data_IF_696702945019
#
_entry.id   IF_696702945019
#
_cell.length_a   1.000
_cell.length_b   1.000
_cell.length_c   1.000
_cell.angle_alpha   90.00
_cell.angle_beta   90.00
_cell.angle_gamma   90.00
#
_symmetry.space_group_name_H-M   'P 1'
#
loop_
_entity.id
_entity.type
_entity.pdbx_description
1 polymer ?
#
# COMPACT_ATOMS: atom_id res chain seq x y z
N UNK A 1 25.13 17.52 -24.23
CA UNK A 1 25.08 18.38 -22.83
C UNK A 1 25.46 19.96 -23.24
N UNK A 2 26.53 19.65 -24.15
CA UNK A 2 26.90 21.04 -24.46
C UNK A 2 25.71 21.93 -25.15
N UNK A 3 25.14 21.15 -26.09
CA UNK A 3 24.44 21.62 -26.93
C UNK A 3 22.78 22.03 -26.47
N UNK A 4 23.07 21.50 -25.55
CA UNK A 4 21.04 21.33 -24.40
C UNK A 4 21.66 22.73 -23.39
N UNK A 5 22.99 22.57 -23.29
CA UNK A 5 22.66 23.42 -22.35
C UNK A 5 22.78 24.72 -23.27
N UNK A 6 23.46 25.41 -24.40
CA UNK A 6 23.58 25.91 -25.24
C UNK A 6 22.06 26.50 -25.43
N UNK A 7 21.22 25.31 -25.77
CA UNK A 7 19.92 25.87 -26.06
C UNK A 7 18.85 25.90 -24.92
N UNK A 8 18.93 25.81 -23.95
CA UNK A 8 18.62 26.41 -22.71
C UNK A 8 18.85 27.99 -22.15
N UNK A 9 20.33 28.15 -22.51
CA UNK A 9 20.68 29.40 -22.12
C UNK A 9 20.35 30.21 -23.37
N UNK A 10 19.56 30.09 -24.43
CA UNK A 10 18.80 31.08 -25.14
C UNK A 10 17.23 31.53 -24.80
N UNK A 11 16.64 30.48 -24.16
CA UNK A 11 15.60 30.73 -23.79
C UNK A 11 15.52 32.15 -22.76
N UNK A 12 13.90 32.85 -22.76
CA UNK A 12 13.84 33.85 -21.73
C UNK A 12 14.27 33.10 -20.08
N UNK A 13 14.41 34.36 -19.36
CA UNK A 13 14.11 33.70 -17.92
C UNK A 13 12.90 32.87 -17.58
N UNK A 14 11.46 33.15 -17.93
CA UNK A 14 10.33 32.54 -17.64
C UNK A 14 10.40 30.81 -18.09
N UNK A 15 10.67 30.44 -19.45
CA UNK A 15 10.90 29.66 -20.01
C UNK A 15 11.99 28.75 -19.51
N UNK A 16 13.13 29.39 -19.35
CA UNK A 16 14.25 28.63 -18.14
C UNK A 16 13.88 28.25 -16.64
N UNK A 17 12.82 28.91 -16.81
CA UNK A 17 12.51 28.72 -14.76
C UNK A 17 11.34 27.22 -15.54
N UNK A 18 10.42 27.55 -15.87
CA UNK A 18 9.30 26.13 -16.89
C UNK A 18 10.19 25.00 -17.10
N UNK A 19 11.51 24.71 -17.44
CA UNK A 19 12.48 23.93 -17.69
C UNK A 19 12.68 23.22 -16.70
N UNK A 20 13.68 24.17 -15.94
CA UNK A 20 13.85 23.34 -14.65
C UNK A 20 12.35 22.91 -13.70
N UNK A 21 11.03 23.58 -13.24
CA UNK A 21 10.44 22.97 -13.16
C UNK A 21 9.72 21.79 -13.05
N UNK A 22 9.40 21.70 -14.55
CA UNK A 22 9.17 20.48 -15.18
C UNK A 22 10.53 19.20 -14.91
N UNK A 23 11.78 19.20 -15.11
CA UNK A 23 12.67 18.59 -14.69
C UNK A 23 12.77 18.22 -13.18
N UNK A 24 12.23 18.82 -12.69
CA UNK A 24 11.80 18.80 -11.19
C UNK A 24 10.89 17.93 -10.39
N UNK A 25 9.85 18.52 -11.37
CA UNK A 25 8.63 17.42 -11.49
C UNK A 25 8.93 15.81 -11.37
N UNK A 26 9.62 15.84 -13.09
CA UNK A 26 10.03 14.58 -12.92
C UNK A 26 10.73 13.49 -12.38
N UNK A 27 11.46 14.56 -11.21
CA UNK A 27 12.81 14.04 -10.68
C UNK A 27 11.66 13.55 -9.26
N UNK A 28 10.50 14.40 -8.66
CA UNK A 28 9.94 14.06 -7.71
C UNK A 28 8.66 13.08 -7.89
N UNK A 29 8.40 12.69 -9.29
CA UNK A 29 7.67 11.49 -9.90
C UNK A 29 8.82 10.29 -9.79
N UNK A 30 9.93 10.74 -9.97
CA UNK A 30 11.38 9.05 -9.96
C UNK A 30 10.69 8.84 -8.28
N UNK A 31 9.88 7.69 -8.70
CA UNK A 31 9.17 6.96 -6.98
C UNK A 31 10.81 5.97 -6.62
N UNK A 32 10.56 6.42 -5.20
CA UNK A 32 12.26 5.57 -4.92
C UNK A 32 11.50 4.45 -5.06
N UNK A 33 11.88 3.19 -5.21
CA UNK A 33 11.24 1.96 -5.42
C UNK A 33 10.95 1.75 -4.02
N UNK A 34 9.82 1.62 -3.88
CA UNK A 34 9.35 0.79 -2.82
C UNK A 34 10.05 -0.70 -2.26
N UNK A 35 10.86 -0.45 -1.51
CA UNK A 35 12.18 -2.03 -1.19
C UNK A 35 10.78 -2.54 -0.40
N UNK A 36 10.44 -3.68 -1.41
CA UNK A 36 9.63 -4.82 -0.83
C UNK A 36 10.09 -5.98 0.04
N UNK A 37 9.19 -5.15 1.07
CA UNK A 37 9.64 -5.93 2.57
C UNK A 37 9.06 -7.38 2.69
N UNK A 38 9.73 -8.04 2.03
CA UNK A 38 9.69 -9.74 1.95
C UNK A 38 8.83 -10.09 3.83
N UNK A 39 10.00 -9.68 4.86
CA UNK A 39 9.10 -10.23 6.17
C UNK A 39 8.19 -9.54 6.54
N UNK A 40 7.32 -8.35 6.12
CA UNK A 40 6.09 -7.98 6.45
C UNK A 40 4.56 -8.41 5.63
N UNK A 41 5.27 -8.80 3.99
CA UNK A 41 4.79 -9.56 3.28
C UNK A 41 4.16 -10.70 4.12
N UNK A 42 5.41 -11.66 4.46
CA UNK A 42 5.06 -12.85 5.05
C UNK A 42 4.47 -13.01 6.19
N UNK A 43 4.50 -11.97 7.06
CA UNK A 43 3.72 -12.30 8.55
C UNK A 43 2.11 -11.71 8.13
N UNK A 44 1.82 -11.34 7.16
CA UNK A 44 0.74 -10.96 6.31
C UNK A 44 -0.31 -11.65 5.83
N UNK A 45 0.87 -12.62 5.42
CA UNK A 45 -0.12 -13.88 4.65
C UNK A 45 -0.12 -14.83 5.60
N UNK A 46 0.94 -14.68 6.64
CA UNK A 46 0.61 -16.44 7.70
C UNK A 46 -0.92 -15.22 8.96
N UNK A 47 -1.09 -14.48 9.30
CA UNK A 47 -2.27 -14.03 9.81
C UNK A 47 -3.37 -14.45 8.97
N UNK A 48 -3.57 -14.13 7.66
CA UNK A 48 -4.45 -14.33 6.50
C UNK A 48 -4.94 -16.21 6.74
N UNK A 49 -4.05 -17.14 7.31
CA UNK A 49 -4.33 -18.46 7.54
C UNK A 49 -4.99 -19.32 8.93
N UNK A 50 -4.67 -17.76 9.68
CA UNK A 50 -4.76 -18.43 11.27
C UNK A 50 -5.69 -17.83 11.98
N UNK A 51 -6.91 -18.10 12.05
CA UNK A 51 -8.57 -17.46 12.54
C UNK A 51 -7.83 -16.97 14.32
N UNK A 52 -8.03 -15.95 14.96
CA UNK A 52 -7.48 -15.27 15.83
C UNK A 52 -8.40 -15.65 16.94
N UNK A 53 -8.35 -15.67 17.87
CA UNK A 53 -9.19 -15.80 19.54
C UNK A 53 -10.65 -14.90 19.26
N UNK A 54 -10.63 -13.74 18.51
CA UNK A 54 -11.48 -13.29 18.16
C UNK A 54 -12.65 -13.42 17.11
N UNK A 55 -12.08 -14.26 15.91
CA UNK A 55 -12.67 -14.92 15.08
C UNK A 55 -13.28 -16.07 15.69
N UNK A 56 -12.33 -17.35 16.54
CA UNK A 56 -12.74 -17.90 17.19
C UNK A 56 -14.48 -18.26 18.16
N UNK A 57 -14.41 -16.49 18.92
CA UNK A 57 -15.07 -16.30 19.67
C UNK A 57 -16.55 -16.87 19.45
N UNK A 58 -17.11 -16.11 18.50
CA UNK A 58 -18.55 -16.39 18.20
C UNK A 58 -19.06 -17.59 17.76
N UNK A 59 -18.19 -18.80 17.11
CA UNK A 59 -17.93 -19.89 16.85
C UNK A 59 -18.08 -20.51 18.04
N UNK A 60 -17.36 -20.63 18.73
CA UNK A 60 -17.38 -21.61 20.04
C UNK A 60 -18.59 -20.74 21.19
N UNK A 61 -19.19 -20.02 21.24
CA UNK A 61 -19.95 -19.41 21.80
C UNK A 61 -21.62 -20.40 20.68
N UNK A 62 -21.32 -20.27 19.84
CA UNK A 62 -22.68 -21.12 18.66
C UNK A 62 -22.40 -22.45 19.08
N UNK A 63 -21.21 -23.30 19.21
CA UNK A 63 -21.70 -24.18 19.29
C UNK A 63 -21.88 -24.88 20.72
N UNK A 64 -21.25 -24.02 21.65
CA UNK A 64 -22.07 -23.92 23.35
C UNK A 64 -23.62 -23.94 23.13
N UNK A 65 -24.32 -23.32 22.46
CA UNK A 65 -25.75 -23.42 22.17
C UNK A 65 -26.51 -23.94 21.40
N UNK A 66 -25.86 -24.39 20.19
CA UNK A 66 -26.17 -25.70 19.53
C UNK A 66 -26.34 -27.17 20.94
N UNK A 67 -25.39 -27.22 21.52
CA UNK A 67 -25.09 -28.27 22.18
C UNK A 67 -25.83 -28.59 23.43
N UNK A 68 -26.78 -27.23 23.64
CA UNK A 68 -27.57 -26.98 24.48
C UNK A 68 -29.01 -26.73 24.06
N UNK A 69 -29.04 -26.81 22.82
CA UNK A 69 -30.33 -26.73 22.63
C UNK A 69 -31.41 -27.83 22.49
N UNK A 70 -32.36 -27.89 22.95
CA UNK A 70 -33.46 -28.70 23.43
C UNK A 70 -34.71 -28.35 21.93
N UNK A 71 -34.82 -29.40 21.48
CA UNK A 71 -36.27 -29.03 20.71
C UNK A 71 -37.32 -28.77 21.49
N UNK A 72 -38.46 -27.65 21.46
CA UNK A 72 -39.26 -27.16 21.95
C UNK A 72 -40.54 -28.22 21.47
N UNK A 73 -41.03 -28.76 22.46
CA UNK A 73 -41.71 -29.90 22.32
C UNK A 73 -43.30 -28.96 22.03
N UNK A 74 -43.76 -29.46 20.69
CA UNK A 74 -45.61 -28.90 20.78
C UNK A 74 -46.52 -29.42 21.08
#
# INVERSE_FOLDING_TARGET
MKDLLGKYTQLSDEHQKEVIDFVNFLLQKQEKPVQFNMDAYRKEIQSVSVWSDQDLTPILEAKDQIDNWKPSEW
#
